data_IF_302917262460
#
_entry.id   IF_302917262460
#
_cell.length_a   1.000
_cell.length_b   1.000
_cell.length_c   1.000
_cell.angle_alpha   90.00
_cell.angle_beta   90.00
_cell.angle_gamma   90.00
#
_symmetry.space_group_name_H-M   'P 1'
#
loop_
_entity.id
_entity.type
_entity.pdbx_description
1 polymer ?
#
# COMPACT_ATOMS: atom_id res chain seq x y z
N UNK A 1 14.81 -15.68 -11.55
CA UNK A 1 13.85 -15.54 -12.74
C UNK A 1 12.88 -17.31 -12.73
N UNK A 2 13.84 -18.38 -11.99
CA UNK A 2 12.99 -19.54 -12.22
C UNK A 2 11.83 -19.26 -12.09
N UNK A 3 11.53 -19.07 -10.31
CA UNK A 3 10.37 -19.37 -9.07
C UNK A 3 9.20 -18.25 -10.28
N UNK A 4 9.48 -17.27 -10.15
CA UNK A 4 8.73 -16.37 -11.35
C UNK A 4 7.96 -17.10 -12.61
N UNK A 5 8.40 -17.43 -13.13
CA UNK A 5 8.11 -18.42 -14.68
C UNK A 5 6.97 -19.34 -13.97
N UNK A 6 7.87 -20.30 -12.88
CA UNK A 6 7.26 -21.24 -12.81
C UNK A 6 5.79 -20.90 -12.14
N UNK A 7 5.53 -19.69 -11.69
CA UNK A 7 4.79 -19.06 -10.93
C UNK A 7 3.03 -18.27 -11.85
N UNK A 8 3.76 -17.73 -12.24
CA UNK A 8 3.01 -16.99 -13.36
C UNK A 8 2.53 -18.12 -14.09
N UNK A 9 2.59 -19.66 -14.80
CA UNK A 9 2.34 -19.98 -15.23
C UNK A 9 1.14 -21.09 -15.03
N UNK A 10 1.02 -21.09 -13.64
CA UNK A 10 0.22 -21.73 -13.01
C UNK A 10 -1.42 -20.67 -12.80
N UNK A 11 -0.88 -19.38 -12.47
CA UNK A 11 -2.20 -18.42 -12.23
C UNK A 11 -2.91 -18.51 -13.74
N UNK A 12 -1.69 -18.05 -14.82
CA UNK A 12 -2.80 -17.73 -16.24
C UNK A 12 -3.38 -19.32 -16.02
N UNK A 13 -3.10 -20.35 -15.78
CA UNK A 13 -3.69 -21.51 -16.52
C UNK A 13 -4.78 -21.82 -15.45
N UNK A 14 -5.24 -20.98 -14.13
CA UNK A 14 -6.14 -21.34 -13.47
C UNK A 14 -7.06 -19.96 -13.91
N UNK A 15 -6.65 -18.90 -14.75
CA UNK A 15 -8.00 -17.93 -14.77
C UNK A 15 -8.41 -18.54 -16.52
N UNK A 16 -7.52 -19.00 -17.25
CA UNK A 16 -7.19 -20.13 -18.54
C UNK A 16 -8.69 -20.92 -18.37
N UNK A 17 -9.04 -21.88 -16.72
CA UNK A 17 -9.70 -22.76 -16.43
C UNK A 17 -10.93 -22.43 -16.47
N UNK A 18 -10.79 -21.08 -15.38
CA UNK A 18 -12.55 -20.22 -14.87
C UNK A 18 -13.29 -19.74 -16.43
N UNK A 19 -12.44 -19.13 -16.62
CA UNK A 19 -12.39 -18.48 -18.66
C UNK A 19 -13.42 -19.54 -19.25
N UNK A 20 -12.58 -20.67 -19.13
CA UNK A 20 -12.89 -22.01 -20.07
C UNK A 20 -14.31 -22.80 -19.40
N UNK A 21 -14.68 -22.30 -18.00
CA UNK A 21 -15.95 -23.27 -17.10
C UNK A 21 -17.10 -22.02 -17.50
N UNK A 22 -16.83 -20.22 -17.23
CA UNK A 22 -17.97 -19.85 -18.17
C UNK A 22 -18.07 -19.89 -19.41
N UNK A 23 -17.37 -20.17 -20.22
CA UNK A 23 -17.57 -20.60 -21.73
C UNK A 23 -18.54 -21.52 -22.43
N UNK A 24 -18.49 -22.75 -20.97
CA UNK A 24 -18.84 -24.63 -20.94
C UNK A 24 -20.50 -23.53 -20.70
N UNK A 25 -20.73 -22.83 -19.52
CA UNK A 25 -21.73 -22.76 -19.11
C UNK A 25 -22.87 -22.27 -19.86
N UNK A 26 -22.17 -20.97 -20.61
CA UNK A 26 -23.13 -20.40 -21.67
C UNK A 26 -23.30 -20.94 -22.51
N UNK A 27 -22.72 -21.98 -23.25
CA UNK A 27 -22.89 -23.28 -23.91
C UNK A 27 -24.02 -23.69 -24.08
N UNK A 28 -24.13 -24.62 -22.70
CA UNK A 28 -25.55 -25.07 -22.47
C UNK A 28 -26.39 -24.41 -21.95
N UNK A 29 -26.58 -23.22 -21.53
CA UNK A 29 -27.89 -22.60 -21.01
C UNK A 29 -28.13 -22.13 -22.77
N UNK A 30 -27.40 -21.66 -23.89
CA UNK A 30 -27.86 -21.26 -25.31
C UNK A 30 -28.29 -22.78 -25.81
N UNK A 31 -27.87 -24.02 -25.43
CA UNK A 31 -28.60 -25.07 -26.04
C UNK A 31 -29.87 -25.60 -25.75
N UNK A 32 -30.17 -25.34 -24.41
CA UNK A 32 -30.90 -25.48 -23.44
C UNK A 32 -32.19 -24.51 -23.87
N UNK A 33 -31.73 -23.55 -23.95
CA UNK A 33 -32.46 -22.28 -24.66
C UNK A 33 -33.29 -22.69 -25.97
N UNK A 34 -32.62 -23.29 -27.04
CA UNK A 34 -32.94 -23.56 -28.03
C UNK A 34 -33.92 -25.04 -28.21
N UNK A 35 -33.82 -25.30 -27.78
CA UNK A 35 -34.33 -26.50 -27.57
C UNK A 35 -36.21 -26.58 -27.23
N UNK A 36 -37.12 -25.88 -28.34
CA UNK A 36 -38.32 -26.16 -28.48
C UNK A 36 -39.31 -25.76 -27.15
N UNK A 37 -40.04 -24.30 -27.43
CA UNK A 37 -40.89 -23.77 -26.53
C UNK A 37 -42.28 -24.74 -26.40
N UNK A 38 -42.71 -25.64 -27.41
CA UNK A 38 -43.98 -25.97 -27.02
C UNK A 38 -44.37 -27.08 -25.84
N UNK A 39 -42.66 -27.53 -25.05
CA UNK A 39 -42.71 -28.38 -23.75
C UNK A 39 -42.11 -27.66 -23.04
N UNK A 40 -42.28 -26.76 -22.36
CA UNK A 40 -42.00 -25.85 -20.93
C UNK A 40 -42.49 -27.03 -19.73
N UNK A 41 -42.01 -28.30 -19.97
CA UNK A 41 -41.80 -28.86 -18.73
C UNK A 41 -41.41 -28.06 -17.24
N UNK A 42 -41.76 -28.09 -16.41
CA UNK A 42 -41.07 -27.51 -15.20
C UNK A 42 -39.62 -27.87 -14.88
N UNK A 43 -39.35 -29.04 -15.49
CA UNK A 43 -37.86 -29.66 -15.65
C UNK A 43 -37.14 -29.35 -16.01
N UNK A 44 -36.97 -28.75 -17.33
CA UNK A 44 -36.29 -27.99 -18.12
C UNK A 44 -35.92 -26.18 -17.93
N UNK A 45 -37.29 -25.69 -17.16
CA UNK A 45 -37.59 -24.75 -16.86
C UNK A 45 -36.39 -24.49 -15.57
N UNK A 46 -36.47 -25.63 -14.92
CA UNK A 46 -35.78 -25.33 -13.60
C UNK A 46 -34.37 -25.53 -13.73
N UNK A 47 -33.80 -26.11 -14.48
CA UNK A 47 -32.29 -26.57 -15.33
C UNK A 47 -31.87 -25.49 -15.67
N UNK A 48 -32.55 -24.78 -16.46
CA UNK A 48 -32.21 -23.12 -16.97
C UNK A 48 -31.89 -22.11 -16.13
N UNK A 49 -32.55 -21.93 -14.81
CA UNK A 49 -32.69 -21.37 -13.52
C UNK A 49 -31.61 -21.88 -13.02
N UNK A 50 -30.98 -22.91 -12.68
CA UNK A 50 -29.85 -23.51 -11.69
C UNK A 50 -28.56 -23.35 -13.04
N UNK A 51 -28.52 -23.24 -14.15
CA UNK A 51 -27.39 -22.93 -15.16
C UNK A 51 -27.43 -21.47 -15.06
N UNK A 52 -28.12 -20.99 -14.96
CA UNK A 52 -28.18 -19.23 -14.46
C UNK A 52 -27.40 -18.65 -13.48
N UNK A 53 -27.71 -19.43 -12.22
CA UNK A 53 -27.18 -19.34 -11.09
C UNK A 53 -25.49 -19.92 -11.29
N UNK A 54 -24.84 -20.70 -11.69
CA UNK A 54 -23.86 -21.54 -12.09
C UNK A 54 -23.19 -20.51 -13.11
N UNK A 55 -23.77 -19.90 -14.23
CA UNK A 55 -22.91 -18.72 -14.88
C UNK A 55 -22.69 -17.28 -13.77
N UNK A 56 -23.19 -17.05 -12.91
CA UNK A 56 -23.23 -16.11 -12.39
C UNK A 56 -22.07 -16.35 -10.73
N UNK A 57 -22.23 -17.37 -10.44
CA UNK A 57 -21.02 -17.89 -9.82
C UNK A 57 -19.53 -18.26 -10.74
N UNK A 58 -19.74 -18.98 -11.52
CA UNK A 58 -18.46 -18.78 -12.49
C UNK A 58 -17.77 -17.51 -13.04
N UNK A 59 -18.33 -16.52 -13.28
CA UNK A 59 -18.82 -14.86 -13.47
C UNK A 59 -17.83 -14.70 -12.60
N UNK A 60 -18.42 -14.55 -11.27
CA UNK A 60 -17.42 -13.79 -9.70
C UNK A 60 -16.14 -14.85 -9.49
N UNK A 61 -16.23 -16.19 -9.80
CA UNK A 61 -14.90 -16.62 -9.93
C UNK A 61 -14.19 -16.29 -11.00
N UNK A 62 -14.08 -16.44 -11.90
CA UNK A 62 -13.04 -15.38 -12.51
C UNK A 62 -12.57 -14.19 -12.44
N UNK A 63 -13.81 -13.43 -11.81
CA UNK A 63 -13.62 -12.05 -11.86
C UNK A 63 -12.72 -12.20 -10.11
N UNK A 64 -12.62 -12.56 -9.02
CA UNK A 64 -12.47 -12.75 -7.99
C UNK A 64 -10.36 -13.12 -8.17
N UNK A 65 -10.40 -14.24 -8.88
CA UNK A 65 -9.06 -14.33 -9.79
C UNK A 65 -8.61 -13.90 -10.71
N UNK A 66 -8.66 -12.69 -11.41
CA UNK A 66 -8.37 -11.80 -11.89
C UNK A 66 -7.65 -10.97 -10.64
N UNK A 67 -9.00 -10.39 -9.86
CA UNK A 67 -8.42 -8.90 -8.84
C UNK A 67 -7.03 -9.86 -7.92
N UNK A 68 -7.09 -11.34 -7.74
CA UNK A 68 -6.18 -11.68 -6.57
C UNK A 68 -4.79 -11.79 -7.43
N UNK A 69 -4.43 -12.27 -8.52
CA UNK A 69 -3.45 -11.78 -9.75
C UNK A 69 -3.19 -10.31 -9.78
N UNK A 70 -3.80 -9.13 -10.08
CA UNK A 70 -3.49 -7.82 -10.14
C UNK A 70 -3.06 -7.55 -8.73
N UNK A 71 -3.16 -7.76 -7.20
CA UNK A 71 -2.59 -7.55 -5.94
C UNK A 71 -1.35 -8.50 -6.06
N UNK A 72 -1.64 -9.71 -6.35
CA UNK A 72 -0.68 -10.61 -6.00
C UNK A 72 1.04 -10.00 -6.67
N UNK A 73 0.86 -9.49 -8.25
CA UNK A 73 1.66 -8.78 -8.89
C UNK A 73 1.97 -7.43 -8.67
N UNK A 74 1.50 -6.99 -7.97
CA UNK A 74 1.41 -5.42 -7.30
C UNK A 74 2.34 -5.90 -6.15
N UNK A 75 2.02 -6.61 -5.35
CA UNK A 75 2.75 -6.94 -3.84
C UNK A 75 4.09 -7.55 -4.63
N UNK A 76 4.75 -8.11 -5.65
CA UNK A 76 5.42 -8.68 -6.14
C UNK A 76 6.34 -7.65 -6.68
N UNK A 77 6.04 -6.36 -7.18
CA UNK A 77 6.64 -5.19 -7.25
C UNK A 77 7.41 -4.30 -6.28
N UNK A 78 6.40 -4.33 -5.34
CA UNK A 78 6.63 -3.81 -4.06
C UNK A 78 7.74 -4.45 -3.70
N UNK A 79 7.56 -5.63 -3.50
CA UNK A 79 8.51 -6.56 -2.67
C UNK A 79 9.94 -6.16 -3.42
N UNK A 80 10.57 -6.18 -4.52
CA UNK A 80 11.57 -6.05 -5.63
C UNK A 80 11.85 -4.73 -5.17
N UNK A 81 11.10 -3.11 -4.61
CA UNK A 81 11.24 -2.34 -4.70
C UNK A 81 11.69 -1.91 -3.17
N UNK A 82 11.80 -3.31 -2.10
CA UNK A 82 11.82 -2.88 -0.83
C UNK A 82 10.64 -2.62 -0.07
N UNK A 83 9.45 -1.85 -0.40
CA UNK A 83 8.53 -1.73 0.29
C UNK A 83 7.42 -2.68 0.82
N UNK A 84 8.23 -3.62 1.67
CA UNK A 84 7.88 -4.71 2.27
C UNK A 84 6.62 -4.69 2.82
N UNK A 85 6.53 -3.81 3.33
CA UNK A 85 4.62 -3.63 4.34
C UNK A 85 3.63 -3.66 3.32
N UNK A 86 3.73 -2.92 2.20
CA UNK A 86 2.32 -2.68 1.23
C UNK A 86 2.57 -4.06 0.36
N UNK A 87 3.71 -4.58 -0.15
CA UNK A 87 3.73 -5.95 -0.35
C UNK A 87 3.18 -7.04 0.38
N UNK A 88 2.92 -6.99 1.85
CA UNK A 88 2.61 -7.73 2.92
C UNK A 88 0.74 -7.68 2.84
N UNK A 89 0.40 -6.37 2.48
CA UNK A 89 -1.23 -6.01 2.44
C UNK A 89 -1.62 -6.27 1.13
N UNK A 90 -0.90 -6.42 -0.23
CA UNK A 90 -1.21 -6.95 -1.61
C UNK A 90 -1.54 -8.04 -1.25
N UNK A 91 -0.38 -8.70 -0.65
CA UNK A 91 -0.51 -10.43 -0.51
C UNK A 91 -1.52 -10.80 0.42
N UNK A 92 -2.27 -9.73 1.24
CA UNK A 92 -3.35 -9.95 2.54
C UNK A 92 -4.50 -10.35 1.46
N UNK A 93 -4.39 -8.99 0.55
CA UNK A 93 -5.59 -8.78 -0.06
C UNK A 93 -6.24 -10.05 -1.44
N UNK A 94 -4.70 -10.23 -2.21
CA UNK A 94 -4.41 -11.59 -2.96
C UNK A 94 -5.34 -12.83 -2.46
N UNK A 95 -4.22 -13.02 -1.27
CA UNK A 95 -5.26 -14.11 -0.41
C UNK A 95 -6.75 -14.28 0.02
N UNK A 96 -7.11 -13.07 0.40
CA UNK A 96 -8.67 -13.04 0.75
C UNK A 96 -9.27 -13.52 -0.67
N UNK A 97 -8.88 -12.45 -1.90
CA UNK A 97 -9.47 -12.83 -2.87
C UNK A 97 -9.71 -14.38 -3.30
N UNK A 98 -8.19 -15.32 -3.69
CA UNK A 98 -8.17 -16.38 -3.85
C UNK A 98 -9.15 -17.41 -2.70
N UNK A 99 -8.92 -17.22 -1.59
CA UNK A 99 -10.23 -17.73 -0.60
C UNK A 99 -11.51 -17.41 -0.94
N UNK A 100 -12.01 -16.32 -1.44
CA UNK A 100 -13.48 -16.16 -2.32
C UNK A 100 -13.76 -17.08 -3.51
N UNK A 101 -12.59 -17.06 -4.09
CA UNK A 101 -12.37 -17.94 -5.43
C UNK A 101 -12.92 -19.08 -5.05
N UNK A 102 -12.00 -20.09 -4.03
CA UNK A 102 -12.42 -21.41 -3.62
C UNK A 102 -13.89 -21.70 -3.23
N UNK A 103 -13.99 -20.57 -2.33
CA UNK A 103 -15.69 -20.71 -1.75
C UNK A 103 -16.72 -20.46 -2.91
N UNK A 104 -16.20 -20.07 -4.06
CA UNK A 104 -17.43 -19.81 -5.58
C UNK A 104 -16.84 -20.99 -6.17
N UNK A 105 -15.91 -21.49 -5.77
CA UNK A 105 -15.55 -23.09 -6.35
C UNK A 105 -16.15 -24.19 -5.72
N UNK A 106 -16.77 -24.37 -4.56
CA UNK A 106 -17.32 -25.05 -4.12
C UNK A 106 -19.15 -25.02 -4.26
N UNK A 107 -19.16 -23.72 -4.15
CA UNK A 107 -20.93 -23.64 -4.56
C UNK A 107 -20.99 -24.03 -6.09
N UNK A 108 -20.16 -23.52 -7.01
CA UNK A 108 -20.31 -24.26 -8.41
C UNK A 108 -20.24 -25.61 -8.12
N UNK A 109 -19.49 -26.55 -7.45
CA UNK A 109 -19.38 -27.93 -7.40
C UNK A 109 -20.67 -28.40 -6.93
N UNK A 110 -21.46 -27.35 -5.76
CA UNK A 110 -22.99 -28.35 -5.87
C UNK A 110 -24.02 -27.87 -6.78
N UNK A 111 -23.69 -26.62 -7.57
CA UNK A 111 -24.79 -26.60 -8.42
C UNK A 111 -24.65 -27.46 -9.18
N UNK A 112 -23.51 -27.75 -9.90
CA UNK A 112 -23.20 -29.02 -11.22
C UNK A 112 -23.85 -30.41 -10.14
N UNK A 113 -23.58 -30.30 -9.38
CA UNK A 113 -24.27 -31.66 -8.85
C UNK A 113 -25.34 -31.82 -8.92
N UNK A 114 -26.48 -30.91 -8.32
CA UNK A 114 -27.86 -30.80 -8.71
C UNK A 114 -28.44 -30.41 -10.02
N UNK A 115 -27.91 -30.03 -11.21
CA UNK A 115 -27.94 -30.36 -12.13
C UNK A 115 -28.13 -31.47 -13.09
N UNK A 116 -27.80 -32.18 -12.03
CA UNK A 116 -27.33 -33.78 -12.57
C UNK A 116 -26.46 -33.71 -14.13
N UNK A 117 -25.22 -32.78 -14.53
CA UNK A 117 -24.78 -32.67 -15.10
C UNK A 117 -23.69 -34.16 -14.96
N UNK A 118 -23.44 -34.92 -15.67
CA UNK A 118 -22.28 -35.65 -15.90
C UNK A 118 -21.20 -35.51 -17.41
N UNK A 119 -20.97 -34.33 -16.95
CA UNK A 119 -19.78 -33.76 -17.45
C UNK A 119 -18.70 -34.29 -16.93
N UNK A 120 -17.98 -35.91 -17.52
CA UNK A 120 -16.54 -35.89 -16.82
C UNK A 120 -15.12 -34.86 -17.11
N UNK A 121 -15.09 -34.52 -18.04
CA UNK A 121 -14.61 -32.98 -18.39
C UNK A 121 -14.01 -31.80 -17.87
N UNK A 122 -15.63 -31.43 -17.52
CA UNK A 122 -15.29 -30.39 -16.71
C UNK A 122 -15.37 -30.39 -15.06
N UNK A 123 -15.79 -31.85 -14.53
CA UNK A 123 -15.43 -32.57 -13.38
C UNK A 123 -13.86 -31.99 -12.90
N UNK A 124 -13.33 -32.48 -13.66
CA UNK A 124 -11.65 -32.69 -14.39
C UNK A 124 -10.90 -31.20 -14.09
N UNK A 125 -11.93 -30.66 -14.77
CA UNK A 125 -11.10 -29.02 -15.09
C UNK A 125 -11.66 -28.32 -13.27
N UNK A 126 -12.56 -28.77 -12.72
CA UNK A 126 -13.08 -28.22 -11.58
C UNK A 126 -11.84 -28.61 -10.85
N UNK A 127 -11.48 -29.59 -10.37
CA UNK A 127 -10.67 -30.30 -9.85
C UNK A 127 -9.13 -30.13 -10.14
N UNK A 128 -8.83 -29.60 -11.40
CA UNK A 128 -7.56 -29.00 -11.26
C UNK A 128 -7.25 -27.05 -10.97
N UNK A 129 -8.58 -26.62 -11.12
CA UNK A 129 -8.31 -25.41 -10.86
C UNK A 129 -8.15 -25.64 -8.69
N UNK A 130 -9.47 -26.64 -8.60
CA UNK A 130 -9.09 -26.36 -6.51
C UNK A 130 -7.76 -26.51 -7.06
N UNK A 131 -6.96 -27.73 -6.95
CA UNK A 131 -5.68 -27.79 -6.91
C UNK A 131 -4.13 -26.50 -7.14
N UNK A 132 -4.80 -25.86 -8.38
CA UNK A 132 -4.22 -25.18 -8.73
C UNK A 132 -4.34 -23.24 -7.71
N UNK A 133 -5.58 -23.31 -6.85
CA UNK A 133 -5.91 -22.41 -5.85
C UNK A 133 -5.16 -22.79 -4.69
N UNK A 134 -5.52 -24.16 -4.12
CA UNK A 134 -4.71 -24.10 -3.08
C UNK A 134 -3.25 -24.20 -2.81
N UNK A 135 -2.94 -24.38 -4.28
CA UNK A 135 -1.25 -24.46 -4.46
C UNK A 135 -0.64 -22.78 -4.13
N UNK A 136 -1.73 -21.65 -5.38
CA UNK A 136 -1.50 -20.67 -5.07
C UNK A 136 -1.67 -19.92 -3.56
N UNK A 137 -2.99 -20.29 -3.20
CA UNK A 137 -2.94 -20.01 -1.91
C UNK A 137 -2.08 -20.17 -0.82
N UNK A 138 -1.55 -21.05 -1.24
CA UNK A 138 0.13 -21.16 0.12
C UNK A 138 1.23 -20.30 -0.23
N UNK A 139 1.35 -20.71 -2.15
CA UNK A 139 2.43 -19.45 -2.34
C UNK A 139 2.49 -18.05 -1.76
N UNK A 140 0.98 -17.48 -1.65
CA UNK A 140 0.64 -16.04 -1.79
C UNK A 140 1.27 -15.87 0.00
N UNK A 141 0.32 -17.07 0.88
CA UNK A 141 0.94 -16.77 2.50
C UNK A 141 2.95 -16.56 2.57
N UNK A 142 3.30 -17.67 1.84
CA UNK A 142 4.52 -18.01 2.00
C UNK A 142 5.83 -16.36 1.15
N UNK A 143 5.07 -15.62 0.37
CA UNK A 143 5.40 -14.51 0.01
C UNK A 143 4.72 -13.51 1.24
N UNK A 144 3.88 -13.38 1.57
CA UNK A 144 3.49 -12.74 2.59
C UNK A 144 4.28 -12.58 4.20
N UNK A 145 4.70 -13.94 4.00
CA UNK A 145 5.61 -14.40 5.80
C UNK A 145 7.00 -13.77 5.30
N UNK A 146 7.33 -14.30 3.95
CA UNK A 146 9.01 -13.18 3.35
C UNK A 146 9.01 -12.29 3.55
N UNK A 147 8.03 -11.49 3.18
CA UNK A 147 7.52 -9.81 3.12
C UNK A 147 7.75 -9.48 4.88
N UNK A 148 6.81 -10.09 5.18
CA UNK A 148 6.87 -9.89 7.05
C UNK A 148 8.42 -9.62 7.20
N UNK A 149 9.54 -10.81 6.98
CA UNK A 149 10.56 -11.28 7.90
C UNK A 149 11.36 -10.22 7.25
N UNK A 150 11.16 -10.09 5.95
CA UNK A 150 11.67 -8.70 5.62
C UNK A 150 11.97 -7.55 6.06
N UNK A 151 10.54 -7.12 6.52
CA UNK A 151 10.10 -6.28 6.95
C UNK A 151 11.34 -6.05 8.51
N UNK A 152 10.93 -7.39 9.18
CA UNK A 152 11.07 -6.77 10.56
C UNK A 152 12.74 -7.14 10.59
N UNK A 153 13.09 -7.82 9.69
CA UNK A 153 14.71 -7.17 10.02
C UNK A 153 15.31 -6.05 9.25
N UNK A 154 14.44 -5.25 8.59
CA UNK A 154 14.69 -3.84 8.48
C UNK A 154 14.67 -2.77 9.55
N UNK A 155 13.83 -3.29 10.42
CA UNK A 155 13.67 -2.43 11.96
C UNK A 155 14.77 -2.71 13.06
N UNK A 156 15.83 -1.67 12.77
CA UNK A 156 16.61 -1.48 13.68
C UNK A 156 15.94 -0.41 14.88
N UNK A 157 16.96 -0.45 15.82
CA UNK A 157 16.63 0.16 17.46
C UNK A 157 16.50 1.79 16.87
N UNK A 158 15.98 2.62 17.41
CA UNK A 158 15.70 4.63 16.82
C UNK A 158 16.88 4.70 17.30
N UNK A 159 17.71 4.62 18.33
CA UNK A 159 18.97 4.85 18.95
C UNK A 159 20.34 4.60 17.64
N UNK A 160 19.88 3.79 17.12
CA UNK A 160 21.10 3.80 15.77
C UNK A 160 20.84 4.07 14.74
N UNK A 161 19.65 4.60 14.64
CA UNK A 161 19.16 5.22 13.23
C UNK A 161 19.62 6.77 12.96
N UNK A 162 19.82 7.07 11.92
CA UNK A 162 20.68 8.35 11.79
C UNK A 162 19.90 9.05 10.35
N UNK A 163 19.51 10.45 9.93
CA UNK A 163 18.66 10.86 8.82
C UNK A 163 19.47 10.27 8.42
N UNK A 164 18.69 9.66 6.79
CA UNK A 164 19.41 9.27 5.55
C UNK A 164 19.75 10.53 4.79
N UNK A 165 20.64 10.47 3.39
CA UNK A 165 21.04 11.50 2.90
C UNK A 165 19.42 11.72 1.75
N UNK A 166 18.73 10.88 1.61
CA UNK A 166 17.46 10.99 1.10
C UNK A 166 16.73 11.71 1.68
N UNK A 167 16.36 11.38 2.95
CA UNK A 167 15.64 11.91 4.08
C UNK A 167 16.00 13.72 4.07
N UNK A 168 17.10 14.14 3.99
CA UNK A 168 18.04 15.56 4.14
C UNK A 168 17.41 15.98 2.64
N UNK A 169 17.35 15.31 2.15
CA UNK A 169 16.96 16.02 -0.03
C UNK A 169 15.59 16.28 0.10
N UNK A 170 15.11 15.27 0.68
CA UNK A 170 13.71 15.38 0.68
C UNK A 170 12.77 16.67 2.16
N UNK A 171 13.67 16.87 3.23
CA UNK A 171 13.32 18.05 4.14
C UNK A 171 13.49 19.00 2.98
N UNK A 172 14.53 19.14 2.73
CA UNK A 172 15.05 20.48 1.90
C UNK A 172 14.05 20.59 0.63
N UNK A 173 13.76 19.90 0.23
CA UNK A 173 12.21 19.86 -0.73
C UNK A 173 11.73 20.29 -0.47
N UNK A 174 11.14 20.55 0.74
CA UNK A 174 9.88 21.76 0.85
C UNK A 174 11.19 23.09 1.46
N UNK A 175 11.76 23.24 2.00
CA UNK A 175 12.40 24.39 2.62
C UNK A 175 12.93 24.84 1.22
N UNK A 176 12.72 26.41 1.29
CA UNK A 176 13.33 27.78 0.27
C UNK A 176 15.31 27.58 0.88
N UNK A 177 15.55 27.24 -0.36
CA UNK A 177 17.14 27.80 -0.12
C UNK A 177 17.48 29.56 -0.52
N UNK A 178 18.02 30.10 0.63
CA UNK A 178 18.31 31.49 0.34
C UNK A 178 20.12 31.41 0.15
N UNK A 179 20.74 31.74 -0.84
CA UNK A 179 22.14 32.19 -0.44
C UNK A 179 22.85 33.31 0.42
N UNK A 180 21.85 34.55 1.08
CA UNK A 180 22.05 35.20 1.27
C UNK A 180 20.78 35.90 2.96
N UNK A 181 21.23 36.26 3.68
CA UNK A 181 20.76 36.24 4.68
C UNK A 181 19.54 36.99 4.50
N UNK A 182 18.15 36.79 5.34
CA UNK A 182 16.95 37.54 5.42
C UNK A 182 15.98 37.78 6.27
N UNK A 183 15.03 38.59 5.88
CA UNK A 183 14.30 38.71 7.95
C UNK A 183 13.40 38.07 7.53
N UNK A 184 13.00 36.77 8.54
CA UNK A 184 11.81 35.83 8.17
C UNK A 184 10.46 36.86 8.47
N UNK A 185 9.38 36.53 8.56
CA UNK A 185 8.15 37.44 9.17
C UNK A 185 8.15 37.72 10.52
N UNK A 186 9.15 36.41 11.16
CA UNK A 186 9.38 36.70 12.90
C UNK A 186 10.24 37.83 12.54
N UNK A 187 10.91 38.50 12.47
CA UNK A 187 11.96 39.59 12.18
C UNK A 187 13.64 38.79 12.77
N UNK A 188 13.89 37.75 12.31
CA UNK A 188 14.91 36.72 12.68
C UNK A 188 15.71 36.59 11.14
N UNK A 189 16.81 36.96 11.42
CA UNK A 189 17.73 36.87 10.42
C UNK A 189 17.86 35.26 9.92
N UNK A 190 17.94 34.92 8.79
CA UNK A 190 17.57 33.31 8.35
C UNK A 190 18.86 33.43 6.83
N UNK A 191 18.82 31.92 7.10
CA UNK A 191 19.95 31.60 5.95
C UNK A 191 19.77 30.50 5.62
N UNK A 192 20.15 30.01 4.70
CA UNK A 192 20.41 28.45 3.81
C UNK A 192 18.90 28.08 3.59
N UNK A 193 19.20 27.19 4.01
CA UNK A 193 17.26 26.14 4.49
C UNK A 193 16.68 26.79 5.94
N UNK A 194 16.50 27.81 5.90
CA UNK A 194 15.71 28.36 7.36
C UNK A 194 16.44 27.90 8.37
N UNK A 195 18.07 28.35 8.57
CA UNK A 195 18.69 28.62 10.04
C UNK A 195 19.04 29.88 10.08
N UNK A 196 18.58 29.90 11.34
CA UNK A 196 18.84 31.38 12.09
C UNK A 196 19.87 31.54 13.13
N UNK A 197 20.14 30.40 13.63
CA UNK A 197 21.30 30.59 15.06
C UNK A 197 22.70 31.73 14.53
N UNK A 198 22.72 32.99 14.67
CA UNK A 198 24.21 33.52 14.70
C UNK A 198 23.82 34.51 13.66
N UNK A 199 22.92 34.01 13.09
CA UNK A 199 23.38 35.06 11.43
C UNK A 199 22.47 36.95 11.61
N UNK A 200 23.68 36.72 10.49
CA UNK A 200 23.86 38.65 10.94
C UNK A 200 23.32 38.94 9.54
N UNK A 201 23.02 40.61 9.01
CA UNK A 201 23.37 41.30 7.96
C UNK A 201 24.46 40.88 7.36
N UNK A 202 23.87 40.99 5.38
CA UNK A 202 24.92 40.63 4.94
C UNK A 202 26.04 39.11 4.89
N UNK A 203 25.56 38.44 5.92
CA UNK A 203 25.97 37.03 5.81
C UNK A 203 25.59 36.08 4.28
N UNK A 204 26.81 35.78 3.89
CA UNK A 204 26.27 34.91 2.17
C UNK A 204 26.72 33.02 2.81
N UNK A 205 26.36 32.42 2.24
CA UNK A 205 26.59 31.20 2.07
C UNK A 205 25.97 30.45 1.04
N UNK A 206 26.87 29.23 0.20
CA UNK A 206 26.67 28.50 -0.60
C UNK A 206 25.95 27.47 -0.38
N UNK A 207 25.31 26.58 -1.18
CA UNK A 207 24.25 25.40 -1.39
C UNK A 207 25.02 24.24 -0.21
N UNK A 208 26.52 24.08 -0.70
CA UNK A 208 27.23 22.94 0.11
C UNK A 208 27.24 23.23 1.54
N UNK A 209 27.72 24.36 1.80
CA UNK A 209 27.96 24.85 3.59
C UNK A 209 26.55 25.23 4.09
N UNK A 210 25.18 25.47 3.36
CA UNK A 210 23.86 25.33 4.06
C UNK A 210 23.43 23.91 3.85
N UNK A 211 23.36 23.10 3.00
CA UNK A 211 23.27 21.63 3.57
C UNK A 211 24.02 21.11 4.41
N UNK A 212 24.98 21.19 4.37
CA UNK A 212 26.28 20.67 6.11
C UNK A 212 25.15 21.60 7.29
N UNK A 213 25.08 22.62 7.44
CA UNK A 213 24.27 23.93 8.24
C UNK A 213 22.91 22.76 8.44
N UNK A 214 22.15 22.73 8.10
CA UNK A 214 20.72 22.10 7.78
C UNK A 214 20.87 20.65 8.19
N UNK A 215 21.63 19.74 8.15
CA UNK A 215 22.27 18.42 9.07
C UNK A 215 22.61 18.81 10.38
N UNK A 216 23.29 19.81 10.49
CA UNK A 216 23.38 19.53 11.60
C UNK A 216 22.12 20.48 12.52
N UNK A 217 21.14 21.28 12.05
CA UNK A 217 20.08 21.63 12.49
C UNK A 217 18.85 20.39 12.44
N UNK A 218 19.47 19.73 11.84
CA UNK A 218 18.63 18.21 11.86
C UNK A 218 18.79 17.65 13.37
N UNK A 219 20.06 17.43 13.99
CA UNK A 219 20.29 16.50 15.02
C UNK A 219 19.36 17.12 16.15
N UNK A 220 18.79 17.60 16.34
CA UNK A 220 17.93 18.44 17.25
C UNK A 220 16.10 17.93 16.74
N UNK A 221 15.75 17.85 16.16
CA UNK A 221 14.89 16.70 15.86
C UNK A 221 15.08 15.26 15.61
N UNK A 222 16.05 14.87 15.59
CA UNK A 222 17.15 13.31 15.18
C UNK A 222 17.10 12.81 16.68
N UNK A 223 17.24 13.77 17.61
CA UNK A 223 17.43 13.38 18.89
C UNK A 223 15.78 13.44 19.94
N UNK A 224 15.14 14.32 19.47
CA UNK A 224 13.29 14.58 19.91
C UNK A 224 12.98 12.89 19.51
N UNK A 225 13.35 12.75 17.91
CA UNK A 225 12.65 11.07 17.55
C UNK A 225 13.14 10.03 18.20
N UNK A 226 14.37 10.20 18.36
CA UNK A 226 15.29 9.04 19.44
C UNK A 226 14.62 8.92 20.76
N UNK A 227 14.31 10.27 21.03
CA UNK A 227 14.03 10.21 22.90
C UNK A 227 12.86 9.74 23.38
N UNK A 228 11.41 10.60 22.13
CA UNK A 228 10.58 9.97 22.50
C UNK A 228 9.54 8.48 21.92
N UNK A 229 10.02 8.77 20.34
CA UNK A 229 10.19 6.82 19.95
C UNK A 229 10.63 5.70 20.71
N UNK A 230 9.94 4.51 21.02
CA UNK A 230 10.44 3.63 22.00
C UNK A 230 10.31 2.35 20.94
N UNK A 231 9.99 2.10 20.18
CA UNK A 231 9.89 1.21 19.05
C UNK A 231 10.54 0.91 17.92
N UNK A 232 11.11 -0.09 17.45
CA UNK A 232 12.38 -0.54 16.65
C UNK A 232 11.39 0.53 15.33
N UNK A 233 12.23 0.84 14.25
CA UNK A 233 12.05 1.67 13.27
C UNK A 233 12.99 1.26 11.74
N UNK A 234 12.40 1.15 10.53
CA UNK A 234 12.69 1.04 9.95
C UNK A 234 13.27 2.43 9.21
N UNK A 235 14.40 2.80 8.46
CA UNK A 235 14.86 3.94 8.21
C UNK A 235 14.17 4.85 7.56
N UNK A 236 13.10 4.47 6.66
CA UNK A 236 12.13 5.51 5.87
C UNK A 236 11.55 5.91 6.94
N UNK A 237 11.10 4.98 7.76
CA UNK A 237 9.99 5.22 8.90
C UNK A 237 10.98 6.53 10.02
N UNK A 238 12.17 6.48 10.53
CA UNK A 238 12.73 7.00 10.84
C UNK A 238 12.91 8.62 10.41
N UNK A 239 12.96 8.61 8.94
CA UNK A 239 13.11 10.00 8.05
C UNK A 239 11.71 10.38 8.07
N UNK A 240 10.80 9.55 8.03
CA UNK A 240 9.64 10.29 7.91
C UNK A 240 8.98 11.00 9.03
N UNK A 241 9.55 10.69 10.40
CA UNK A 241 9.40 10.71 11.66
C UNK A 241 10.15 12.15 11.88
N UNK A 242 11.23 12.37 11.52
CA UNK A 242 12.19 13.26 11.85
C UNK A 242 12.09 14.87 10.54
N UNK A 243 11.10 14.29 9.20
CA UNK A 243 10.39 15.48 8.83
C UNK A 243 9.45 15.59 8.78
N UNK A 244 8.44 15.43 9.98
CA UNK A 244 7.24 15.71 10.63
C UNK A 244 7.89 16.55 12.22
N UNK A 245 8.59 15.70 12.75
CA UNK A 245 9.06 16.25 13.83
C UNK A 245 9.90 17.68 13.58
N UNK A 246 10.57 18.03 12.45
CA UNK A 246 10.63 19.23 11.81
C UNK A 246 10.51 20.17 11.44
N UNK A 247 9.31 19.85 10.81
CA UNK A 247 8.14 20.81 10.53
C UNK A 247 6.59 21.15 11.72
N UNK A 248 6.83 20.73 12.80
CA UNK A 248 5.86 20.41 13.46
C UNK A 248 6.15 21.32 14.75
N UNK A 249 7.42 20.83 14.75
CA UNK A 249 8.54 21.01 16.01
C UNK A 249 8.28 19.63 17.15
N UNK A 250 9.72 19.76 18.58
CA UNK A 250 9.62 18.85 18.93
C UNK A 250 8.03 19.10 19.92
N UNK A 251 8.09 19.82 20.41
CA UNK A 251 6.58 20.24 21.50
C UNK A 251 5.37 19.17 21.22
N UNK A 252 4.82 19.61 19.47
CA UNK A 252 3.67 19.26 19.08
C UNK A 252 4.43 17.31 18.73
N UNK A 253 5.34 17.14 18.32
CA UNK A 253 5.52 16.02 18.16
C UNK A 253 5.58 14.99 19.59
N UNK A 254 6.22 15.15 20.47
CA UNK A 254 6.43 14.63 21.53
C UNK A 254 4.32 14.11 22.06
N UNK A 255 4.05 15.18 22.39
CA UNK A 255 2.55 15.17 22.60
C UNK A 255 1.46 14.45 21.72
N UNK A 256 2.08 14.57 20.48
CA UNK A 256 1.21 13.13 19.07
C UNK A 256 0.37 12.54 19.87
N UNK A 257 -0.89 12.12 19.48
CA UNK A 257 -1.43 11.27 19.08
C UNK A 257 -0.59 9.93 18.61
N UNK A 258 0.24 10.09 17.20
CA UNK A 258 1.15 9.40 16.48
C UNK A 258 2.03 9.04 17.64
N UNK A 259 2.68 9.59 18.13
CA UNK A 259 3.79 8.85 19.00
C UNK A 259 3.07 7.95 20.05
N UNK A 260 2.08 8.25 20.63
CA UNK A 260 1.49 7.40 21.68
C UNK A 260 1.07 6.20 20.52
N UNK A 261 0.43 6.43 19.61
CA UNK A 261 0.01 5.06 19.28
C UNK A 261 1.21 4.63 18.69
N UNK A 262 2.38 4.62 18.35
CA UNK A 262 3.40 4.43 17.30
C UNK A 262 4.15 3.40 18.29
N UNK A 263 4.21 4.17 19.75
CA UNK A 263 4.83 3.60 21.16
C UNK A 263 4.15 2.34 21.47
N UNK A 264 2.42 2.48 21.37
CA UNK A 264 2.05 1.05 21.48
C UNK A 264 2.18 -0.12 20.58
N UNK A 265 2.93 0.14 19.39
CA UNK A 265 3.00 -0.68 18.21
C UNK A 265 2.10 -0.29 17.25
N UNK A 266 1.42 0.40 17.12
CA UNK A 266 0.50 0.42 16.29
C UNK A 266 0.78 1.48 14.93
N UNK A 267 1.82 0.84 14.42
CA UNK A 267 2.35 1.58 12.93
C UNK A 267 1.48 1.46 12.06
N UNK A 268 0.11 0.69 12.22
CA UNK A 268 -0.69 1.47 10.62
C UNK A 268 -1.55 2.31 11.03
N UNK A 269 -1.42 3.16 11.75
CA UNK A 269 -2.46 4.02 12.31
C UNK A 269 -1.68 5.45 12.07
N UNK A 270 0.26 5.47 12.29
CA UNK A 270 0.72 6.13 11.80
C UNK A 270 0.52 7.56 10.45
N UNK A 271 0.40 6.67 9.51
CA UNK A 271 -0.27 7.55 7.99
C UNK A 271 -1.66 8.70 8.47
N UNK A 272 -2.68 7.59 9.30
CA UNK A 272 -3.68 8.89 9.68
C UNK A 272 -3.15 10.03 10.73
N UNK A 273 -2.46 9.79 11.65
CA UNK A 273 -2.13 10.77 12.28
C UNK A 273 -1.29 11.93 11.89
N UNK A 274 0.02 11.62 10.77
CA UNK A 274 0.51 11.95 10.02
C UNK A 274 -0.27 13.64 9.31
N UNK A 275 -1.98 12.99 8.99
CA UNK A 275 -2.64 14.29 8.24
C UNK A 275 -3.38 14.61 9.03
N UNK A 276 -3.13 14.57 10.45
CA UNK A 276 -3.78 15.61 11.54
C UNK A 276 -2.98 16.72 11.20
N UNK A 277 -1.87 17.19 10.83
CA UNK A 277 -1.03 18.36 10.93
C UNK A 277 -1.18 19.06 9.72
N UNK A 278 -2.20 19.74 8.84
CA UNK A 278 -2.74 19.99 7.96
C UNK A 278 -3.09 21.37 8.21
N UNK A 279 -2.85 22.15 8.74
CA UNK A 279 -3.34 23.19 9.37
C UNK A 279 -2.39 24.30 9.77
N UNK A 280 -2.65 25.49 9.02
CA UNK A 280 -1.91 27.07 9.71
C UNK A 280 -2.35 27.76 10.12
N UNK A 281 -2.29 28.58 11.27
CA UNK A 281 -2.46 29.75 11.48
C UNK A 281 -2.97 30.88 9.94
N UNK A 282 -3.86 31.21 10.02
CA UNK A 282 -4.26 32.32 9.13
C UNK A 282 -3.82 33.46 9.70
N UNK A 283 -3.08 34.59 9.18
CA UNK A 283 -2.47 35.80 9.87
C UNK A 283 -3.35 36.87 9.82
N UNK A 284 -4.40 37.10 8.97
CA UNK A 284 -5.39 38.18 9.21
C UNK A 284 -6.88 37.42 9.79
N UNK A 285 -7.46 35.95 9.89
CA UNK A 285 -8.49 35.39 10.20
C UNK A 285 -8.28 35.17 11.78
N UNK A 286 -7.05 34.92 12.47
CA UNK A 286 -6.28 34.03 13.09
C UNK A 286 -6.77 32.56 13.23
N UNK A 287 -7.57 32.41 12.59
CA UNK A 287 -8.27 31.23 12.62
C UNK A 287 -7.23 29.98 11.88
N UNK A 288 -7.62 28.88 12.16
CA UNK A 288 -6.65 27.59 11.56
C UNK A 288 -7.39 27.18 10.69
N UNK A 289 -6.57 27.45 9.00
CA UNK A 289 -7.06 26.97 7.63
C UNK A 289 -6.00 26.04 7.35
N UNK A 290 -6.83 24.45 6.68
CA UNK A 290 -6.32 23.50 5.62
C UNK A 290 -5.17 24.13 4.80
N UNK A 291 -3.89 24.01 4.90
CA UNK A 291 -2.59 24.40 4.11
C UNK A 291 -2.60 23.00 3.04
N UNK A 292 -2.84 23.47 1.50
CA UNK A 292 -2.04 22.37 0.81
C UNK A 292 -0.32 22.16 0.46
N UNK A 293 -0.29 23.19 0.56
CA UNK A 293 1.43 23.13 1.06
C UNK A 293 1.37 21.60 1.86
N UNK A 294 0.93 21.58 2.82
CA UNK A 294 0.89 20.74 4.76
C UNK A 294 0.01 19.20 3.86
N UNK A 295 -0.64 19.60 3.39
CA UNK A 295 -1.40 18.11 2.65
C UNK A 295 -0.50 17.63 1.70
N UNK A 296 0.30 17.76 0.94
CA UNK A 296 1.30 17.42 0.19
C UNK A 296 2.20 17.03 0.69
N UNK A 297 2.62 17.66 1.69
CA UNK A 297 4.05 17.66 2.38
C UNK A 297 3.57 15.89 3.35
N UNK A 298 2.28 16.22 4.08
CA UNK A 298 1.78 14.84 4.72
C UNK A 298 1.85 13.89 4.78
N UNK A 299 1.28 13.59 2.78
CA UNK A 299 1.16 12.80 1.60
C UNK A 299 2.31 12.44 1.37
N UNK A 300 3.06 13.07 1.10
CA UNK A 300 4.52 12.52 1.12
C UNK A 300 5.65 11.92 1.94
N UNK A 301 5.50 12.56 2.92
CA UNK A 301 5.82 11.92 4.24
C UNK A 301 4.84 10.33 4.70
N UNK A 302 3.72 10.38 4.59
CA UNK A 302 3.43 9.09 4.42
C UNK A 302 3.40 7.68 2.97
N UNK A 303 3.89 8.71 2.41
CA UNK A 303 4.41 7.89 1.01
C UNK A 303 6.03 7.26 1.50
N UNK A 304 6.84 8.07 2.09
CA UNK A 304 8.13 7.81 2.25
C UNK A 304 7.71 6.49 3.78
N UNK A 305 6.92 6.85 5.04
CA UNK A 305 6.67 5.89 5.83
C UNK A 305 6.23 4.35 5.77
N UNK A 306 5.35 4.30 4.30
CA UNK A 306 4.62 3.26 3.93
C UNK A 306 5.66 3.03 3.13
N UNK A 307 5.99 3.34 1.94
CA UNK A 307 6.72 2.81 0.64
C UNK A 307 8.14 3.31 0.48
N UNK A 308 8.54 4.16 1.15
CA UNK A 308 10.29 4.30 1.00
C UNK A 308 10.37 4.71 -0.20
N UNK A 309 9.23 5.26 -0.72
CA UNK A 309 9.03 6.70 -1.99
C UNK A 309 9.71 8.44 -1.45
N UNK A 310 10.55 8.59 -1.61
CA UNK A 310 10.88 9.95 -1.47
C UNK A 310 10.46 10.81 -2.54
N UNK A 311 9.44 11.04 -3.35
CA UNK A 311 8.81 11.61 -4.61
C UNK A 311 8.32 13.08 -3.90
N UNK A 312 8.39 14.03 -4.38
CA UNK A 312 8.09 15.66 -3.82
C UNK A 312 7.29 15.66 -5.03
N UNK A 313 6.00 15.24 -5.28
CA UNK A 313 4.76 15.48 -5.85
C UNK A 313 4.19 16.77 -5.96
N UNK A 314 4.61 17.70 -6.80
CA UNK A 314 3.90 19.07 -6.62
C UNK A 314 5.28 20.26 -5.95
N UNK A 315 6.56 20.34 -7.05
CA UNK A 315 6.38 22.15 -7.11
C UNK A 315 5.59 22.45 -8.20
N UNK A 316 5.13 23.91 -7.76
CA UNK A 316 3.77 24.72 -8.04
C UNK A 316 2.22 23.83 -8.25
#
# INVERSE_FOLDING_TARGET
>A
MSWFKKNLSKIALALSIASSLVSCVNKEIKHFEQINEESKDNLKLSKIYILKEEEKISKRLFLQLKVSQNYELKGDELAKEGSFREAMINYQHSFKKNQQALDDLELLKIEFNKAKIDNQEEKNKIIDLERNLKERKTQIYLKYKKAKDQSTNQMSDVGSLSISDKGVDFIKGYEKFRAEAYQCEAGKWTIGFGHTDGVKFGDKTDITKATRIFKEDLKVYEAAVKKYVKVKLSQNQYDALVSLCFNIGETLFRKSDLVKDLNNGLYDKVPSRMKEWIKVRNPRTKELEKSNGLINRRNDEVDIWLYQRYNIKSKF
#
